data_IF_430670142820
#
_entry.id   IF_430670142820
#
_cell.length_a   1.000
_cell.length_b   1.000
_cell.length_c   1.000
_cell.angle_alpha   90.00
_cell.angle_beta   90.00
_cell.angle_gamma   90.00
#
_symmetry.space_group_name_H-M   'P 1'
#
loop_
_entity.id
_entity.type
_entity.pdbx_description
1 polymer ?
#
# COMPACT_ATOMS: atom_id res chain seq x y z
N UNK A 1 31.29 8.49 -5.61
CA UNK A 1 30.60 7.49 -6.55
C UNK A 1 30.63 6.25 -5.47
N UNK A 2 29.77 6.53 -5.12
CA UNK A 2 29.06 4.63 -4.22
C UNK A 2 28.26 4.06 -4.88
N UNK A 3 28.47 2.77 -5.16
CA UNK A 3 27.82 1.96 -6.16
C UNK A 3 26.70 1.26 -4.62
N UNK A 4 25.36 1.59 -4.85
CA UNK A 4 24.73 0.82 -4.54
C UNK A 4 24.75 -0.93 -4.89
N UNK A 5 24.62 -1.85 -3.76
CA UNK A 5 24.75 -3.12 -3.78
C UNK A 5 24.09 -3.22 -5.31
N UNK A 6 24.41 -4.37 -5.98
CA UNK A 6 23.45 -5.00 -7.20
C UNK A 6 22.98 -5.64 -6.91
N UNK A 7 22.06 -6.57 -7.89
CA UNK A 7 20.68 -7.18 -7.54
C UNK A 7 21.01 -9.24 -7.60
N UNK A 8 22.10 -9.03 -7.26
CA UNK A 8 22.75 -10.77 -7.28
C UNK A 8 22.71 -11.12 -5.86
N UNK A 9 22.74 -10.74 -5.02
CA UNK A 9 22.74 -10.97 -3.55
C UNK A 9 21.53 -11.35 -2.49
N UNK A 10 20.39 -11.51 -3.49
CA UNK A 10 19.38 -11.73 -2.89
C UNK A 10 19.26 -13.15 -3.13
N UNK A 11 19.67 -13.97 -1.84
CA UNK A 11 19.84 -15.02 -1.58
C UNK A 11 17.65 -15.14 -1.12
N UNK A 12 17.58 -16.11 -1.41
CA UNK A 12 15.85 -16.77 -1.62
C UNK A 12 15.46 -16.75 0.08
N UNK A 13 14.90 -15.96 1.03
CA UNK A 13 14.11 -16.33 2.03
C UNK A 13 12.87 -16.70 1.85
N UNK A 14 13.15 -18.35 2.48
CA UNK A 14 11.83 -19.28 2.52
C UNK A 14 11.10 -19.11 3.56
N UNK A 15 10.29 -18.89 3.49
CA UNK A 15 9.26 -18.22 4.71
C UNK A 15 8.72 -19.53 5.07
N UNK A 16 9.13 -19.90 6.22
CA UNK A 16 8.14 -21.16 7.32
C UNK A 16 6.99 -20.72 6.79
N UNK A 17 6.50 -22.37 5.79
CA UNK A 17 4.91 -22.26 5.66
C UNK A 17 4.57 -22.81 7.34
N UNK A 18 3.58 -22.25 7.44
CA UNK A 18 2.42 -22.58 8.27
C UNK A 18 1.53 -24.01 7.82
N UNK A 19 1.97 -25.06 8.38
CA UNK A 19 1.88 -26.22 7.96
C UNK A 19 0.35 -26.67 8.34
N UNK A 20 -0.28 -26.51 7.16
CA UNK A 20 -1.48 -27.40 7.25
C UNK A 20 -1.12 -28.21 6.34
N UNK A 21 -1.67 -29.23 6.78
CA UNK A 21 -1.87 -30.44 5.50
C UNK A 21 -2.96 -30.73 4.91
N UNK A 22 -2.74 -30.32 3.56
CA UNK A 22 -3.77 -30.39 2.84
C UNK A 22 -4.07 -29.50 1.48
N UNK A 23 -3.39 -28.61 1.20
CA UNK A 23 -3.67 -27.21 -0.07
C UNK A 23 -1.69 -27.36 -0.56
N UNK A 24 -1.42 -28.66 -1.30
CA UNK A 24 -0.19 -28.42 -1.93
C UNK A 24 -0.57 -28.39 -3.42
N UNK A 25 -1.46 -27.91 -4.09
CA UNK A 25 -1.39 -27.96 -5.41
C UNK A 25 -2.26 -26.71 -5.84
N UNK A 26 -2.65 -26.02 -5.76
CA UNK A 26 -3.44 -24.52 -5.82
C UNK A 26 -2.75 -23.54 -5.88
N UNK A 27 -1.37 -23.57 -5.24
CA UNK A 27 -0.23 -22.19 -5.08
C UNK A 27 -0.08 -21.32 -6.05
N UNK A 28 -0.45 -21.62 -7.43
CA UNK A 28 -0.57 -20.83 -8.34
C UNK A 28 -1.26 -20.04 -9.01
N UNK A 29 -2.46 -19.55 -8.38
CA UNK A 29 -3.72 -18.62 -8.46
C UNK A 29 -4.08 -18.03 -7.02
N UNK A 30 -3.05 -17.56 -6.37
CA UNK A 30 -3.52 -16.59 -5.02
C UNK A 30 -3.68 -15.06 -5.91
N UNK A 31 -4.13 -14.71 -5.70
CA UNK A 31 -4.34 -13.04 -5.63
C UNK A 31 -3.40 -12.55 -4.73
N UNK A 32 -2.39 -11.83 -4.58
CA UNK A 32 -1.38 -10.83 -4.36
C UNK A 32 -1.80 -10.19 -3.30
N UNK A 33 -1.80 -9.72 -1.98
CA UNK A 33 -2.09 -8.57 -1.43
C UNK A 33 -0.91 -7.85 -1.34
N UNK A 34 -1.14 -6.35 -1.84
CA UNK A 34 -0.33 -5.32 -1.75
C UNK A 34 -0.88 -4.65 -0.54
N UNK A 35 -0.41 -4.27 0.96
CA UNK A 35 -0.50 -3.46 1.80
C UNK A 35 0.46 -2.00 1.79
N UNK A 36 -0.31 -0.93 1.46
CA UNK A 36 0.46 0.31 2.00
C UNK A 36 0.06 0.90 3.76
N UNK A 37 1.13 0.62 4.17
CA UNK A 37 1.23 0.90 5.59
C UNK A 37 2.13 1.79 6.05
N UNK A 38 1.51 2.79 7.16
CA UNK A 38 3.00 3.36 7.95
C UNK A 38 2.26 3.81 9.33
N UNK A 39 3.44 4.02 10.37
CA UNK A 39 3.09 4.31 11.36
C UNK A 39 2.57 5.42 11.86
N UNK A 40 2.32 6.30 10.45
CA UNK A 40 2.16 8.50 11.04
C UNK A 40 1.09 8.08 9.62
N UNK A 41 0.40 9.34 9.76
CA UNK A 41 -0.49 10.27 8.53
C UNK A 41 0.68 10.84 7.84
N UNK A 42 -0.04 11.11 6.90
CA UNK A 42 1.11 12.58 6.05
C UNK A 42 1.95 11.84 5.03
N UNK A 43 2.00 11.15 5.17
CA UNK A 43 3.75 10.51 4.58
C UNK A 43 3.26 9.23 3.15
N UNK A 44 2.10 9.93 2.27
CA UNK A 44 1.87 9.38 1.58
C UNK A 44 1.33 8.33 1.06
N UNK A 45 0.85 7.42 1.93
CA UNK A 45 0.02 6.24 1.80
C UNK A 45 -1.02 6.27 0.92
N UNK A 46 -2.37 6.70 1.09
CA UNK A 46 -3.19 6.84 -0.12
C UNK A 46 -3.11 7.30 -1.75
N UNK A 47 -1.91 7.91 -1.79
CA UNK A 47 -1.49 8.56 -2.58
C UNK A 47 -0.59 6.95 -3.39
N UNK A 48 0.25 6.96 -2.93
CA UNK A 48 0.92 5.52 -3.65
C UNK A 48 -0.34 4.40 -3.61
N UNK A 49 -1.01 3.98 -2.55
CA UNK A 49 -2.41 3.00 -2.86
C UNK A 49 -3.08 3.33 -3.92
N UNK A 50 -3.60 4.40 -4.13
CA UNK A 50 -4.36 4.59 -5.18
C UNK A 50 -3.65 4.69 -6.46
N UNK A 51 -2.47 5.21 -7.05
CA UNK A 51 -1.52 4.94 -8.33
C UNK A 51 -1.24 3.50 -8.36
N UNK A 52 -0.79 2.74 -7.31
CA UNK A 52 -0.53 1.33 -7.45
C UNK A 52 -1.92 0.65 -7.82
N UNK A 53 -2.84 0.38 -7.16
CA UNK A 53 -4.09 0.03 -7.41
C UNK A 53 -4.46 0.65 -9.22
N UNK A 54 -4.08 1.17 -9.59
CA UNK A 54 -4.46 1.92 -10.94
C UNK A 54 -3.60 0.93 -11.89
N UNK A 55 -2.15 1.14 -11.43
CA UNK A 55 -1.24 0.75 -12.24
C UNK A 55 -0.98 -0.98 -11.99
N UNK A 56 -1.48 -1.60 -11.49
CA UNK A 56 -1.71 -2.77 -11.11
C UNK A 56 -2.99 -3.73 -11.58
N UNK A 57 -3.80 -2.62 -12.24
CA UNK A 57 -5.26 -3.07 -12.32
C UNK A 57 -5.47 -3.73 -11.33
N UNK A 58 -5.84 -3.55 -10.08
CA UNK A 58 -5.92 -4.06 -9.02
C UNK A 58 -7.38 -3.02 -8.48
N UNK A 59 -8.22 -4.30 -7.52
CA UNK A 59 -9.34 -3.75 -6.83
C UNK A 59 -8.34 -2.80 -5.59
N UNK A 60 -8.90 -1.95 -4.83
CA UNK A 60 -8.31 -0.93 -3.96
C UNK A 60 -9.49 -1.39 -2.90
N UNK A 61 -8.95 -1.64 -1.70
CA UNK A 61 -9.53 -1.60 -0.29
C UNK A 61 -9.16 -0.38 0.50
N UNK A 62 -10.17 0.52 0.90
CA UNK A 62 -9.94 1.57 1.55
C UNK A 62 -10.43 1.40 3.11
N UNK A 63 -8.97 1.45 4.16
CA UNK A 63 -9.58 1.04 5.45
C UNK A 63 -9.46 2.29 6.42
N UNK A 64 -9.12 3.17 5.71
CA UNK A 64 -9.00 4.79 6.08
C UNK A 64 -10.44 5.75 6.66
N UNK A 65 -10.40 5.74 7.95
CA UNK A 65 -11.70 6.25 7.89
C UNK A 65 -11.93 7.91 7.93
N UNK A 66 -10.53 8.33 8.36
CA UNK A 66 -10.07 9.62 8.14
C UNK A 66 -10.78 10.63 6.78
N UNK A 67 -10.70 11.77 7.03
CA UNK A 67 -10.90 12.37 6.11
C UNK A 67 -9.04 12.31 4.92
N UNK A 68 -9.52 13.04 3.68
CA UNK A 68 -7.91 12.39 2.84
C UNK A 68 -7.87 11.07 2.19
N UNK A 69 -8.92 9.97 3.20
CA UNK A 69 -9.02 8.71 2.49
C UNK A 69 -8.76 8.32 0.68
N UNK A 70 -8.83 7.63 0.70
CA UNK A 70 -8.71 6.86 -1.04
C UNK A 70 -10.12 6.73 -1.49
N UNK A 71 -10.94 6.72 -0.74
CA UNK A 71 -12.52 7.07 -0.81
C UNK A 71 -13.09 8.54 -1.29
N UNK A 72 -12.57 9.46 -0.66
CA UNK A 72 -12.83 10.74 -0.89
C UNK A 72 -11.94 11.72 -1.58
N UNK A 73 -10.52 10.62 -2.06
CA UNK A 73 -9.28 10.58 -3.69
C UNK A 73 -10.72 10.60 -4.97
N UNK A 74 -11.13 9.71 -4.52
CA UNK A 74 -11.91 8.54 -5.72
C UNK A 74 -13.09 9.64 -5.91
N UNK A 75 -14.09 10.35 -5.16
CA UNK A 75 -14.37 11.14 -5.03
C UNK A 75 -16.12 10.42 -4.44
N UNK A 76 -15.82 8.91 -4.11
CA UNK A 76 -17.29 8.35 -3.50
C UNK A 76 -17.45 9.67 -2.24
N UNK A 77 -18.40 9.88 -2.29
CA UNK A 77 -19.61 10.85 -1.45
C UNK A 77 -20.45 9.47 -0.21
N UNK A 78 -19.88 9.33 1.11
CA UNK A 78 -20.67 8.42 1.74
C UNK A 78 -22.00 9.40 2.34
N UNK A 79 -22.10 10.32 2.57
CA UNK A 79 -22.82 11.88 2.64
C UNK A 79 -23.73 11.76 1.68
N UNK A 80 -23.84 11.35 0.83
CA UNK A 80 -25.03 11.30 0.14
C UNK A 80 -24.99 9.91 -0.84
N UNK A 81 -24.43 9.10 0.08
CA UNK A 81 -25.34 7.55 -0.20
C UNK A 81 -25.93 6.29 0.76
N UNK A 82 -26.82 5.76 0.24
CA UNK A 82 -27.40 5.36 1.12
C UNK A 82 -26.19 4.09 1.28
N UNK A 83 -25.11 3.37 0.60
CA UNK A 83 -24.92 1.95 0.57
C UNK A 83 -23.27 2.73 1.16
N UNK A 84 -22.94 1.52 2.47
CA UNK A 84 -21.65 1.67 3.41
C UNK A 84 -20.30 0.49 2.43
N UNK A 85 -20.37 0.22 1.13
CA UNK A 85 -19.67 -1.19 0.44
C UNK A 85 -19.07 -1.90 1.34
N UNK A 86 -18.35 -1.01 2.60
CA UNK A 86 -16.99 -2.20 3.12
C UNK A 86 -18.01 -2.51 4.55
N UNK A 87 -18.56 -1.57 5.15
CA UNK A 87 -19.48 -2.44 6.47
C UNK A 87 -20.34 -3.39 5.51
N UNK A 88 -21.07 -2.78 4.85
CA UNK A 88 -22.10 -4.00 4.52
C UNK A 88 -21.39 -5.26 3.67
N UNK A 89 -20.51 -5.31 3.41
CA UNK A 89 -19.45 -6.59 3.40
C UNK A 89 -19.20 -7.13 4.41
N UNK A 90 -18.74 -6.54 5.46
CA UNK A 90 -18.29 -6.86 6.26
C UNK A 90 -19.20 -7.56 7.65
N UNK A 91 -20.83 -7.28 7.79
CA UNK A 91 -21.60 -7.17 8.22
C UNK A 91 -22.43 -8.56 7.96
N UNK A 92 -22.50 -8.53 6.05
CA UNK A 92 -23.34 -9.75 5.28
C UNK A 92 -22.26 -11.01 5.20
N UNK A 93 -20.98 -10.74 5.17
CA UNK A 93 -20.12 -11.77 5.11
C UNK A 93 -19.84 -12.31 3.89
N UNK A 94 -20.26 -11.07 2.41
CA UNK A 94 -20.02 -11.36 1.16
C UNK A 94 -18.77 -10.69 0.77
N UNK A 95 -18.65 -11.16 -0.24
CA UNK A 95 -17.51 -9.96 -1.17
C UNK A 95 -18.04 -9.08 -1.97
N UNK A 96 -17.50 -7.84 -1.11
CA UNK A 96 -18.08 -6.73 -2.08
C UNK A 96 -17.99 -6.36 -3.63
N UNK A 97 -18.70 -5.82 -4.72
CA UNK A 97 -18.25 -5.64 -5.49
C UNK A 97 -17.58 -4.53 -5.98
N UNK A 98 -16.73 -4.03 -6.49
CA UNK A 98 -15.36 -2.91 -6.01
C UNK A 98 -16.19 -1.75 -7.53
N UNK A 99 -16.18 -0.73 -7.23
CA UNK A 99 -17.11 0.46 -7.66
C UNK A 99 -15.94 1.03 -8.95
N UNK A 100 -16.26 0.48 -10.04
CA UNK A 100 -15.69 0.84 -11.34
C UNK A 100 -15.89 2.67 -11.12
N UNK A 101 -14.94 3.21 -12.39
CA UNK A 101 -14.66 4.60 -12.23
C UNK A 101 -13.65 5.18 -13.71
N UNK A 102 -14.00 5.93 -13.99
CA UNK A 102 -12.66 6.53 -15.25
C UNK A 102 -11.88 6.86 -15.21
N UNK A 103 -10.70 6.14 -15.48
CA UNK A 103 -9.34 6.41 -15.18
C UNK A 103 -9.13 6.64 -13.45
N UNK A 104 -9.67 5.51 -12.88
CA UNK A 104 -9.47 5.63 -11.39
C UNK A 104 -9.58 3.72 -11.57
N UNK A 105 -8.44 3.45 -9.67
CA UNK A 105 -8.56 2.15 -9.73
C UNK A 105 -10.11 1.50 -9.49
N UNK A 106 -10.77 0.74 -9.37
CA UNK A 106 -11.94 -0.04 -8.91
C UNK A 106 -11.41 -0.47 -7.39
N UNK A 107 -12.97 0.57 -6.70
CA UNK A 107 -12.70 1.23 -4.99
C UNK A 107 -13.71 0.05 -4.50
N UNK A 108 -13.53 -0.35 -3.10
CA UNK A 108 -13.89 -0.89 -1.95
C UNK A 108 -13.92 0.60 -1.32
N UNK A 109 -15.27 1.48 -0.54
CA UNK A 109 -14.90 2.55 -0.30
C UNK A 109 -15.22 2.50 1.13
N UNK A 110 -14.34 3.32 2.32
CA UNK A 110 -15.02 3.43 3.62
C UNK A 110 -15.98 4.21 4.31
N UNK A 111 -16.20 4.03 5.56
CA UNK A 111 -17.26 4.68 5.86
C UNK A 111 -16.58 5.19 7.44
N UNK A 112 -16.39 6.73 7.54
CA UNK A 112 -16.11 7.02 9.04
C UNK A 112 -16.67 6.09 9.69
N UNK A 113 -17.73 5.62 10.01
CA UNK A 113 -18.50 4.19 11.18
C UNK A 113 -17.73 3.39 11.19
N UNK A 114 -16.14 2.83 10.06
CA UNK A 114 -15.70 1.84 10.45
C UNK A 114 -14.65 1.76 11.33
N UNK A 115 -14.16 3.35 11.57
CA UNK A 115 -13.39 3.36 13.14
C UNK A 115 -14.02 2.70 13.99
N UNK A 116 -15.33 2.60 14.33
CA UNK A 116 -15.80 1.82 15.77
C UNK A 116 -16.15 0.48 15.59
N UNK A 117 -16.43 0.20 14.06
CA UNK A 117 -16.95 -1.27 13.49
C UNK A 117 -15.52 -1.70 12.82
N UNK A 118 -14.72 -1.85 13.11
CA UNK A 118 -13.43 -2.26 12.85
C UNK A 118 -13.34 -4.05 12.94
N UNK A 119 -13.00 -5.02 12.13
CA UNK A 119 -13.04 -6.49 12.78
C UNK A 119 -11.73 -6.42 13.94
N UNK A 120 -11.80 -7.52 14.19
CA UNK A 120 -10.28 -7.83 15.18
C UNK A 120 -9.20 -7.91 13.70
N UNK A 121 -7.96 -7.91 14.20
CA UNK A 121 -6.65 -8.32 13.14
C UNK A 121 -7.11 -9.29 12.24
N UNK A 122 -6.97 -10.93 12.60
CA UNK A 122 -7.25 -12.17 12.08
C UNK A 122 -8.08 -12.01 11.39
N UNK A 123 -9.57 -11.75 11.92
CA UNK A 123 -10.78 -11.62 11.17
C UNK A 123 -10.65 -10.96 9.83
N UNK A 124 -9.99 -10.02 9.79
CA UNK A 124 -9.48 -8.68 8.57
C UNK A 124 -8.73 -9.49 7.85
N UNK A 125 -7.60 -10.19 8.20
CA UNK A 125 -6.85 -10.85 7.16
C UNK A 125 -7.64 -11.91 6.49
N UNK A 126 -8.22 -12.56 7.61
CA UNK A 126 -9.37 -13.73 6.88
C UNK A 126 -10.67 -13.11 5.97
N UNK A 127 -10.60 -12.13 5.85
CA UNK A 127 -11.53 -11.27 5.06
C UNK A 127 -10.83 -11.23 3.71
N UNK A 128 -9.86 -10.22 3.68
CA UNK A 128 -8.99 -9.81 2.78
C UNK A 128 -8.37 -10.86 1.72
N UNK A 129 -7.96 -12.28 2.44
CA UNK A 129 -7.42 -12.73 1.91
C UNK A 129 -8.99 -13.33 0.58
N UNK A 130 -10.27 -13.85 1.62
CA UNK A 130 -11.12 -14.35 0.71
C UNK A 130 -11.94 -13.96 -0.31
N UNK A 131 -11.73 -12.29 0.01
CA UNK A 131 -12.13 -10.82 -1.38
C UNK A 131 -11.23 -11.33 -2.34
N UNK A 132 -10.15 -11.46 -2.02
CA UNK A 132 -8.63 -11.36 -3.14
C UNK A 132 -8.77 -12.69 -3.74
N UNK A 133 -8.97 -13.80 -3.26
CA UNK A 133 -9.70 -15.10 -4.08
C UNK A 133 -10.55 -15.00 -4.87
N UNK A 134 -12.04 -14.34 -4.40
CA UNK A 134 -13.47 -14.33 -5.21
C UNK A 134 -12.89 -12.87 -5.87
N UNK A 135 -12.40 -12.57 -6.02
CA UNK A 135 -11.92 -11.15 -7.25
C UNK A 135 -11.74 -12.31 -8.43
N UNK A 136 -11.31 -12.52 -8.19
CA UNK A 136 -10.02 -13.19 -9.38
C UNK A 136 -9.35 -12.31 -10.46
N UNK A 137 -8.19 -11.72 -9.41
CA UNK A 137 -6.78 -10.86 -9.67
C UNK A 137 -6.39 -10.79 -9.36
N UNK A 138 -5.01 -10.91 -10.16
CA UNK A 138 -3.47 -10.35 -9.94
C UNK A 138 -3.34 -10.06 -8.60
N UNK A 139 -3.63 -9.13 -8.23
CA UNK A 139 -3.58 -8.16 -7.19
C UNK A 139 -4.37 -7.94 -6.64
N UNK A 140 -4.68 -7.29 -4.97
CA UNK A 140 -5.46 -6.58 -4.35
C UNK A 140 -4.32 -5.07 -3.67
N UNK A 141 -5.05 -4.11 -4.10
CA UNK A 141 -4.45 -3.26 -2.80
C UNK A 141 -5.21 -2.59 -1.58
N UNK A 142 -4.70 -2.74 -0.84
CA UNK A 142 -5.33 -2.02 0.44
C UNK A 142 -4.48 -0.64 0.98
N UNK A 143 -5.33 0.40 1.07
CA UNK A 143 -4.48 1.71 2.06
C UNK A 143 -5.36 1.44 2.98
N UNK A 144 -4.00 1.53 4.24
CA UNK A 144 -4.65 1.23 5.63
C UNK A 144 -4.27 2.94 6.47
N UNK A 145 -5.48 2.80 7.37
CA UNK A 145 -5.18 3.76 8.04
C UNK A 145 -4.02 4.15 8.89
N UNK A 146 -3.51 5.33 9.43
CA UNK A 146 -2.24 5.96 9.35
C UNK A 146 -2.10 5.90 11.68
N UNK A 147 -0.88 5.33 11.87
CA UNK A 147 -0.93 5.09 13.14
C UNK A 147 -1.39 3.36 13.91
N UNK A 148 -1.83 2.80 12.63
CA UNK A 148 -2.15 1.39 13.76
C UNK A 148 -3.41 1.34 13.90
N UNK A 149 -4.15 -0.04 13.42
CA UNK A 149 -5.28 -0.26 13.83
C UNK A 149 -5.55 -1.59 13.69
N UNK A 150 -6.66 -2.17 14.34
CA UNK A 150 -6.91 -3.75 14.31
C UNK A 150 -6.68 -4.46 12.75
N UNK A 151 -7.64 -3.26 11.84
CA UNK A 151 -8.32 -3.84 10.69
C UNK A 151 -6.60 -3.21 9.72
N UNK A 152 -5.95 -2.64 10.17
CA UNK A 152 -4.48 -1.86 9.49
C UNK A 152 -4.15 -3.49 9.86
N UNK A 153 -3.45 -3.77 11.19
CA UNK A 153 -2.49 -5.05 11.35
C UNK A 153 -3.18 -6.18 10.78
N UNK A 154 -4.20 -6.18 10.71
CA UNK A 154 -4.87 -7.59 9.86
C UNK A 154 -4.49 -7.35 8.28
N UNK A 155 -4.52 -6.33 7.58
CA UNK A 155 -4.46 -5.88 6.21
C UNK A 155 -2.46 -6.30 6.04
N UNK A 156 -1.80 -5.96 6.80
CA UNK A 156 -0.65 -6.13 7.31
C UNK A 156 -0.23 -7.59 6.73
N UNK A 157 -1.23 -8.50 7.92
CA UNK A 157 -0.84 -10.17 8.17
C UNK A 157 -1.33 -10.71 7.12
N UNK A 158 -1.74 -9.80 6.12
CA UNK A 158 -2.55 -10.94 4.98
C UNK A 158 -1.71 -10.70 3.70
N UNK A 159 -1.16 -9.67 4.04
CA UNK A 159 -0.18 -8.94 2.91
C UNK A 159 1.57 -10.20 2.15
N UNK A 160 1.29 -9.61 0.48
CA UNK A 160 2.33 -10.46 0.61
C UNK A 160 3.36 -9.31 0.50
N UNK A 161 3.31 -8.17 0.07
CA UNK A 161 4.31 -7.34 0.00
C UNK A 161 3.28 -5.94 0.99
N UNK A 162 4.21 -5.35 1.92
CA UNK A 162 4.14 -4.07 2.79
C UNK A 162 4.71 -3.55 2.13
N UNK A 163 4.06 -2.09 1.72
CA UNK A 163 4.62 -0.78 1.13
C UNK A 163 4.79 0.57 2.10
N UNK A 164 5.67 0.91 2.67
CA UNK A 164 6.10 1.29 3.63
C UNK A 164 6.41 2.49 3.18
N UNK A 165 5.68 3.82 2.57
CA UNK A 165 6.30 5.18 2.17
C UNK A 165 6.96 6.08 3.50
N UNK A 166 7.70 6.83 3.48
CA UNK A 166 8.89 6.86 4.29
C UNK A 166 9.02 8.57 3.77
N UNK A 167 8.68 9.71 4.06
CA UNK A 167 9.49 11.17 4.04
C UNK A 167 11.03 10.90 5.20
N UNK A 168 11.90 11.53 4.26
CA UNK A 168 12.98 11.45 4.75
C UNK A 168 13.33 12.76 6.03
N UNK A 169 12.53 12.24 6.70
CA UNK A 169 12.29 13.35 7.75
C UNK A 169 12.70 12.81 9.21
N UNK A 170 13.78 13.00 10.40
CA UNK A 170 14.12 12.26 11.48
C UNK A 170 12.85 11.79 12.17
N UNK A 171 11.37 12.05 12.63
CA UNK A 171 10.13 11.34 13.23
C UNK A 171 9.47 10.49 12.44
N UNK A 172 9.87 11.01 10.91
CA UNK A 172 9.19 9.38 9.97
C UNK A 172 10.18 8.28 10.09
N UNK A 173 11.44 8.36 10.02
CA UNK A 173 12.58 7.59 9.67
C UNK A 173 12.28 6.62 10.94
N UNK A 174 12.38 7.54 12.21
CA UNK A 174 11.87 6.57 13.66
C UNK A 174 11.05 5.95 14.07
N UNK A 175 9.65 6.26 13.13
CA UNK A 175 8.48 5.80 13.52
C UNK A 175 9.03 4.14 12.59
N UNK A 176 9.45 4.48 11.78
CA UNK A 176 9.74 3.42 10.79
C UNK A 176 11.05 2.62 10.81
N UNK A 177 11.85 2.73 12.10
CA UNK A 177 12.83 1.35 12.63
C UNK A 177 11.77 1.27 13.54
N UNK A 178 11.04 1.97 14.21
CA UNK A 178 9.66 1.19 15.45
C UNK A 178 9.19 0.04 14.59
N UNK A 179 8.40 0.33 13.17
CA UNK A 179 7.76 -0.22 12.22
C UNK A 179 8.83 -2.05 12.04
N UNK A 180 9.98 -1.76 11.98
CA UNK A 180 11.05 -2.63 11.32
C UNK A 180 11.19 -3.86 12.33
N UNK A 181 11.40 -2.96 13.56
CA UNK A 181 11.91 -3.61 14.72
C UNK A 181 10.88 -4.68 15.41
N UNK A 182 9.31 -4.42 15.19
CA UNK A 182 8.06 -4.83 15.62
C UNK A 182 7.65 -5.89 14.54
N UNK A 183 8.41 -5.99 13.40
CA UNK A 183 7.82 -6.67 12.44
C UNK A 183 9.13 -7.24 11.49
N UNK A 184 9.93 -8.09 12.05
CA UNK A 184 10.91 -8.48 10.98
C UNK A 184 10.47 -9.80 10.38
N UNK A 185 9.43 -10.44 10.57
CA UNK A 185 9.59 -11.16 9.43
C UNK A 185 8.07 -10.87 8.70
N UNK A 186 7.86 -10.02 8.39
CA UNK A 186 6.80 -9.36 7.21
C UNK A 186 7.87 -8.81 6.43
N UNK A 187 7.15 -8.63 4.65
CA UNK A 187 7.66 -8.53 3.65
C UNK A 187 7.66 -7.02 3.19
N UNK A 188 8.54 -5.81 3.76
CA UNK A 188 8.66 -4.77 3.90
C UNK A 188 9.12 -4.38 3.28
N UNK A 189 9.16 -3.39 2.18
CA UNK A 189 9.56 -2.31 1.17
C UNK A 189 9.30 -1.20 2.06
N UNK A 190 10.45 -0.73 2.33
CA UNK A 190 10.70 0.83 2.56
C UNK A 190 10.61 1.73 1.03
N UNK A 191 9.55 2.56 0.95
CA UNK A 191 9.87 3.46 -0.43
C UNK A 191 10.30 5.07 0.23
N UNK A 192 11.17 5.58 0.07
CA UNK A 192 11.30 7.31 0.48
C UNK A 192 10.67 7.61 -0.50
N UNK A 193 9.80 8.20 -0.01
CA UNK A 193 8.66 9.36 -0.78
C UNK A 193 8.41 10.49 -0.08
N UNK A 194 7.92 11.53 -1.26
CA UNK A 194 8.26 12.76 -0.98
C UNK A 194 9.38 13.17 -0.84
N UNK A 195 10.26 12.61 -1.47
CA UNK A 195 12.38 13.14 -1.66
C UNK A 195 12.23 14.32 -2.17
N UNK A 196 13.05 15.49 -1.60
CA UNK A 196 13.59 16.71 -2.19
C UNK A 196 14.56 16.52 -3.15
N UNK A 197 14.62 17.55 -4.09
CA UNK A 197 15.32 17.93 -5.07
C UNK A 197 16.67 17.62 -4.62
N UNK A 198 17.29 17.79 -3.61
CA UNK A 198 18.45 17.63 -3.00
C UNK A 198 18.38 16.95 -1.03
N UNK A 199 18.48 15.55 -1.24
CA UNK A 199 18.15 15.13 -0.16
C UNK A 199 19.35 15.26 0.99
N UNK A 200 19.14 14.95 1.72
CA UNK A 200 19.95 14.96 3.23
C UNK A 200 21.00 13.74 3.44
N UNK A 201 22.25 13.97 2.87
CA UNK A 201 22.81 12.23 2.78
C UNK A 201 22.75 11.75 4.25
N UNK A 202 22.78 12.32 5.73
CA UNK A 202 22.44 11.64 7.05
C UNK A 202 21.27 11.05 6.84
N UNK A 203 20.30 11.76 6.12
CA UNK A 203 18.49 11.03 5.71
C UNK A 203 19.22 9.50 5.33
N UNK A 204 19.65 10.11 4.28
CA UNK A 204 19.97 8.53 3.23
C UNK A 204 20.55 7.51 4.10
N UNK A 205 21.78 8.20 4.45
CA UNK A 205 22.42 7.09 5.66
C UNK A 205 21.45 6.39 7.09
N UNK A 206 20.75 7.24 7.25
CA UNK A 206 19.44 6.20 8.28
C UNK A 206 18.39 5.31 7.63
N UNK A 207 18.26 5.89 6.53
CA UNK A 207 17.37 4.51 5.51
C UNK A 207 17.95 3.55 5.35
N UNK A 208 19.35 3.23 5.58
CA UNK A 208 20.90 2.62 4.98
C UNK A 208 20.66 1.41 6.48
N UNK A 209 20.60 2.38 7.59
CA UNK A 209 20.92 1.96 8.98
C UNK A 209 19.73 0.95 9.63
N UNK A 210 18.59 1.74 9.21
CA UNK A 210 17.50 1.05 9.69
C UNK A 210 16.88 -0.52 9.08
N UNK A 211 17.63 -0.65 8.10
CA UNK A 211 17.30 -1.58 7.17
C UNK A 211 18.46 -3.04 7.38
N UNK A 212 19.86 -2.15 7.87
CA UNK A 212 21.13 -2.94 8.04
C UNK A 212 20.87 -4.71 9.15
N UNK A 213 21.33 -5.46 8.34
CA UNK A 213 20.83 -6.89 8.99
C UNK A 213 19.79 -7.20 8.78
N UNK A 214 18.41 -6.56 8.43
CA UNK A 214 16.95 -6.99 8.02
C UNK A 214 17.06 -7.81 6.62
N UNK A 215 15.98 -8.34 6.45
CA UNK A 215 15.35 -8.45 5.07
C UNK A 215 14.84 -7.95 4.32
N UNK A 216 14.45 -6.59 4.75
CA UNK A 216 13.84 -5.15 4.94
C UNK A 216 14.04 -4.95 3.27
N UNK A 217 13.67 -4.69 2.02
CA UNK A 217 14.02 -3.98 0.84
C UNK A 217 14.07 -2.51 0.80
N UNK A 218 15.02 -1.86 0.21
CA UNK A 218 14.78 -0.33 -0.13
C UNK A 218 14.04 -0.18 -1.66
N UNK A 219 12.97 0.23 -1.95
CA UNK A 219 12.43 0.79 -3.36
C UNK A 219 13.27 2.25 -3.78
N UNK A 220 13.42 1.92 -5.31
CA UNK A 220 13.84 3.49 -5.58
C UNK A 220 13.31 4.92 -5.16
N UNK A 221 13.56 6.25 -4.63
CA UNK A 221 12.78 6.80 -4.00
C UNK A 221 11.95 7.81 -5.36
N UNK A 222 10.78 8.00 -4.34
CA UNK A 222 9.38 8.94 -5.23
C UNK A 222 9.76 10.60 -4.93
N UNK A 223 9.99 11.67 -6.22
CA UNK A 223 10.55 12.67 -5.79
C UNK A 223 8.97 13.36 -5.03
N UNK A 224 9.34 14.40 -4.27
CA UNK A 224 8.66 15.34 -4.00
C UNK A 224 7.60 16.06 -5.33
N UNK A 225 6.69 16.08 -5.51
CA UNK A 225 6.35 16.82 -6.45
C UNK A 225 5.15 18.00 -5.67
N UNK A 226 5.25 19.07 -6.40
CA UNK A 226 4.38 20.41 -5.88
C UNK A 226 3.47 20.58 -6.22
N UNK A 227 1.89 20.27 -5.68
CA UNK A 227 0.75 20.28 -6.05
C UNK A 227 -0.02 18.93 -6.73
N UNK A 228 0.39 18.10 -5.76
CA UNK A 228 -0.09 16.72 -5.60
C UNK A 228 -1.45 16.63 -4.68
N UNK A 229 -1.09 17.18 -3.75
CA UNK A 229 -1.88 17.43 -2.30
C UNK A 229 -2.85 18.34 -2.88
N UNK A 230 -2.62 19.42 -3.82
CA UNK A 230 -3.52 20.62 -3.94
C UNK A 230 -4.41 19.98 -5.15
N UNK A 231 -4.09 18.93 -5.76
CA UNK A 231 -5.05 18.20 -7.21
C UNK A 231 -6.33 17.44 -7.10
N UNK A 232 -7.39 18.63 -7.99
CA UNK A 232 -8.58 18.83 -7.61
C UNK A 232 -9.00 17.08 -8.79
N UNK A 233 -8.13 17.11 -9.75
CA UNK A 233 -8.45 15.97 -10.64
C UNK A 233 -8.72 14.84 -9.90
N UNK A 234 -9.75 13.45 -9.86
CA UNK A 234 -9.88 12.57 -8.99
C UNK A 234 -9.54 11.24 -9.63
N UNK A 235 -8.89 11.24 -10.79
CA UNK A 235 -8.39 10.05 -11.73
C UNK A 235 -6.79 9.82 -11.17
N UNK A 236 -5.98 8.92 -11.43
CA UNK A 236 -4.70 8.31 -11.22
C UNK A 236 -3.86 9.69 -11.92
N UNK A 237 -2.92 9.80 -11.16
CA UNK A 237 -1.72 11.09 -11.68
C UNK A 237 -1.48 10.00 -13.36
N UNK A 238 -0.73 8.70 -13.10
CA UNK A 238 -0.34 7.74 -13.84
C UNK A 238 -1.09 7.58 -15.58
N UNK A 239 -2.56 8.12 -14.82
CA UNK A 239 -3.25 7.76 -16.48
C UNK A 239 -3.90 9.06 -17.11
N UNK A 240 -2.89 9.95 -16.56
CA UNK A 240 -2.82 11.19 -17.34
C UNK A 240 -2.39 11.09 -18.83
N UNK A 241 -2.95 11.62 -19.84
CA UNK A 241 -2.44 11.19 -20.95
C UNK A 241 -2.26 12.63 -22.20
N UNK A 242 -1.44 13.33 -22.48
CA UNK A 242 0.21 13.06 -21.88
C UNK A 242 0.21 13.68 -20.36
N UNK A 243 1.59 13.05 -19.77
CA UNK A 243 1.95 13.09 -18.41
C UNK A 243 2.48 14.17 -18.54
N UNK A 244 1.70 15.10 -17.72
CA UNK A 244 2.42 17.03 -17.34
C UNK A 244 3.93 16.46 -17.18
N UNK A 245 4.76 17.71 -17.41
CA UNK A 245 6.43 17.57 -17.26
C UNK A 245 6.66 17.56 -15.94
N UNK A 246 5.71 17.83 -15.02
CA UNK A 246 6.29 18.38 -13.48
C UNK A 246 5.81 17.08 -12.94
N UNK A 247 5.16 16.35 -13.87
CA UNK A 247 4.54 14.77 -12.79
C UNK A 247 6.12 13.28 -13.22
N UNK A 248 6.66 13.52 -14.55
CA UNK A 248 6.96 12.52 -15.03
C UNK A 248 8.26 11.68 -14.20
N UNK A 249 8.66 12.71 -13.26
CA UNK A 249 9.58 11.65 -12.80
C UNK A 249 8.96 11.12 -11.29
N UNK A 250 7.89 11.45 -10.64
CA UNK A 250 7.03 11.05 -9.91
C UNK A 250 6.33 9.49 -10.27
N UNK A 251 5.72 9.76 -11.72
CA UNK A 251 5.19 8.74 -12.60
C UNK A 251 6.05 7.84 -12.79
N UNK A 252 7.56 8.15 -13.44
CA UNK A 252 8.93 7.02 -13.68
C UNK A 252 8.47 5.98 -12.47
N UNK A 253 9.14 7.21 -10.88
CA UNK A 253 9.05 5.92 -9.94
C UNK A 253 7.89 5.00 -9.70
N UNK A 254 6.79 5.50 -10.18
CA UNK A 254 5.39 4.57 -9.48
C UNK A 254 5.41 3.66 -10.57
N UNK A 255 5.95 3.60 -11.87
CA UNK A 255 6.27 2.19 -12.56
C UNK A 255 6.96 1.75 -12.39
N UNK A 256 7.80 2.12 -11.87
CA UNK A 256 9.12 1.92 -11.23
C UNK A 256 8.66 0.69 -9.79
N UNK A 257 7.96 0.96 -8.95
CA UNK A 257 7.66 0.42 -7.71
C UNK A 257 6.53 -0.55 -7.95
N UNK A 258 5.49 -0.43 -8.78
CA UNK A 258 4.31 -1.35 -9.75
C UNK A 258 5.60 -2.57 -10.14
N UNK A 259 6.49 -2.18 -10.66
CA UNK A 259 7.65 -3.46 -11.61
C UNK A 259 8.04 -3.86 -10.03
N UNK A 260 8.64 -3.47 -9.02
CA UNK A 260 8.67 -4.06 -7.98
C UNK A 260 7.98 -5.18 -7.74
N UNK A 261 6.72 -4.47 -7.20
CA UNK A 261 5.79 -5.70 -6.76
C UNK A 261 5.44 -6.65 -7.52
N UNK A 262 5.27 -6.34 -8.66
CA UNK A 262 4.96 -7.53 -9.36
C UNK A 262 6.06 -8.64 -8.96
N UNK A 263 7.51 -8.19 -9.25
CA UNK A 263 8.46 -9.44 -9.52
C UNK A 263 8.51 -10.23 -7.58
N UNK A 264 8.32 -9.35 -6.72
CA UNK A 264 8.67 -9.55 -5.73
C UNK A 264 7.13 -9.96 -4.61
N UNK A 265 5.79 -9.33 -5.20
CA UNK A 265 4.62 -9.59 -4.57
C UNK A 265 3.90 -11.28 -4.54
#
# INVERSE_FOLDING_TARGET
>A
MFELPTAETVRRCTIPALHRPGIRALQWLVSKIVTVAARKGGVGKTTLAYELAWLLDAPLVDLEFDEGSATRMWGYRHETRLRVPLLDALESGRTPRPLAGYHKPHLVPCHPDFALNQPAADDMADVLVRWAGEWDQDFVVVDTHGGGSPSGDGAIAAASVVVVPVPLKTKDLNATEGMVREMPDYPLVIVPNMVPRVPSAAEIRRVAQIVEGTPVTVAEPIPYVRGIETRKKRVAITSDDPIPKAYQGFVGSLHNLAGFVKAHG
#
